data_IF_048903770487
#
_entry.id   IF_048903770487
#
_cell.length_a   1.000
_cell.length_b   1.000
_cell.length_c   1.000
_cell.angle_alpha   90.00
_cell.angle_beta   90.00
_cell.angle_gamma   90.00
#
_symmetry.space_group_name_H-M   'P 1'
#
loop_
_entity.id
_entity.type
_entity.pdbx_description
1 polymer ?
#
# COMPACT_ATOMS: atom_id res chain seq x y z
N UNK A 1 -19.06 13.01 -22.34
CA UNK A 1 -18.82 11.63 -21.71
C UNK A 1 -19.74 10.80 -22.04
N UNK A 2 -19.09 9.58 -22.62
CA UNK A 2 -20.03 8.40 -22.86
C UNK A 2 -20.72 7.80 -21.67
N UNK A 3 -21.87 7.45 -21.43
CA UNK A 3 -22.25 6.17 -20.25
C UNK A 3 -21.46 5.21 -19.71
N UNK A 4 -21.54 4.97 -18.64
CA UNK A 4 -20.64 4.01 -18.30
C UNK A 4 -21.51 2.63 -19.16
N UNK A 5 -20.36 2.40 -19.96
CA UNK A 5 -20.93 1.05 -20.80
C UNK A 5 -19.39 0.17 -20.68
N UNK A 6 -20.36 -0.84 -20.12
CA UNK A 6 -19.69 -2.32 -20.44
C UNK A 6 -19.64 -3.38 -22.00
N UNK A 7 -18.49 -4.15 -21.97
CA UNK A 7 -18.60 -4.86 -23.02
C UNK A 7 -18.01 -6.29 -22.57
N UNK A 8 -18.44 -7.26 -24.13
CA UNK A 8 -17.47 -8.37 -23.29
C UNK A 8 -16.53 -8.39 -24.92
N UNK A 9 -15.42 -8.98 -24.70
CA UNK A 9 -14.16 -9.21 -25.69
C UNK A 9 -13.58 -10.82 -25.59
N UNK A 10 -13.63 -11.78 -25.72
CA UNK A 10 -12.82 -12.82 -25.91
C UNK A 10 -13.54 -13.83 -25.15
N UNK A 11 -14.61 -12.84 -24.36
CA UNK A 11 -15.57 -13.75 -23.17
C UNK A 11 -14.74 -12.98 -21.59
N UNK A 12 -13.88 -11.88 -21.50
CA UNK A 12 -13.61 -10.92 -20.81
C UNK A 12 -14.57 -9.76 -20.91
N UNK A 13 -14.28 -9.06 -19.36
CA UNK A 13 -15.23 -8.30 -19.33
C UNK A 13 -14.22 -7.05 -19.60
N UNK A 14 -14.66 -5.72 -20.24
CA UNK A 14 -14.36 -4.73 -20.35
C UNK A 14 -15.37 -3.43 -19.80
N UNK A 15 -14.39 -2.38 -19.60
CA UNK A 15 -15.58 -0.96 -19.31
C UNK A 15 -14.35 -0.21 -20.53
N UNK A 16 -15.74 0.76 -21.31
CA UNK A 16 -15.18 1.88 -22.42
C UNK A 16 -15.11 2.59 -21.43
N UNK A 17 -13.74 3.43 -21.49
CA UNK A 17 -13.58 4.63 -20.78
C UNK A 17 -14.50 6.00 -21.13
N UNK A 18 -15.18 6.65 -20.16
CA UNK A 18 -16.01 7.57 -20.59
C UNK A 18 -15.62 8.98 -21.12
N UNK A 19 -14.34 9.03 -21.32
CA UNK A 19 -13.60 9.84 -21.48
C UNK A 19 -13.22 9.77 -23.05
N UNK A 20 -13.54 10.18 -24.41
CA UNK A 20 -13.57 10.56 -25.45
C UNK A 20 -12.33 11.26 -25.60
N UNK A 21 -11.07 10.30 -26.25
CA UNK A 21 -9.96 10.76 -26.82
C UNK A 21 -9.63 11.04 -27.64
N UNK A 22 -10.71 10.59 -29.00
CA UNK A 22 -10.19 11.15 -30.46
C UNK A 22 -10.97 10.45 -31.52
N UNK A 23 -11.07 10.75 -32.46
CA UNK A 23 -11.93 10.39 -33.68
C UNK A 23 -11.13 9.80 -34.74
N UNK A 24 -11.73 8.75 -35.58
CA UNK A 24 -11.17 8.35 -36.59
C UNK A 24 -12.07 9.20 -37.98
N UNK A 25 -10.72 8.98 -38.91
CA UNK A 25 -11.09 9.91 -40.18
C UNK A 25 -12.20 8.52 -40.85
N UNK A 26 -12.67 7.50 -40.85
CA UNK A 26 -13.07 6.39 -41.59
C UNK A 26 -14.35 6.43 -41.14
N UNK A 27 -15.43 6.23 -42.09
CA UNK A 27 -17.15 6.10 -41.67
C UNK A 27 -17.64 5.05 -41.38
N UNK A 28 -17.41 4.84 -40.05
CA UNK A 28 -18.26 3.28 -39.53
C UNK A 28 -19.53 3.28 -39.36
N UNK A 29 -20.23 2.74 -39.01
CA UNK A 29 -21.19 2.50 -38.06
C UNK A 29 -21.56 3.17 -37.23
N UNK A 30 -22.46 3.95 -36.77
CA UNK A 30 -21.88 5.16 -35.56
C UNK A 30 -22.60 4.31 -34.32
N UNK A 31 -23.29 3.11 -34.06
CA UNK A 31 -23.74 2.24 -32.95
C UNK A 31 -22.56 1.18 -33.42
N UNK A 32 -21.64 0.94 -33.65
CA UNK A 32 -20.60 0.18 -33.42
C UNK A 32 -19.47 0.11 -32.89
N UNK A 33 -19.28 -1.27 -31.95
CA UNK A 33 -18.17 -1.34 -30.70
C UNK A 33 -17.48 -2.06 -30.86
N UNK A 34 -16.30 -1.86 -31.34
CA UNK A 34 -15.09 -2.58 -32.08
C UNK A 34 -13.75 -2.03 -31.19
N UNK A 35 -13.49 -3.48 -30.64
CA UNK A 35 -12.02 -3.20 -29.93
C UNK A 35 -10.69 -2.92 -31.20
N UNK A 36 -9.76 -2.40 -31.16
CA UNK A 36 -8.79 -1.79 -31.88
C UNK A 36 -7.52 -2.18 -31.13
N UNK A 37 -6.24 -1.88 -31.75
CA UNK A 37 -5.29 -1.57 -31.20
C UNK A 37 -4.59 -0.03 -31.93
N UNK A 38 -4.60 0.50 -31.14
CA UNK A 38 -3.86 2.27 -31.30
C UNK A 38 -2.08 1.74 -31.56
N UNK A 39 -1.63 2.29 -32.43
CA UNK A 39 -0.01 2.21 -32.97
C UNK A 39 -0.25 3.16 -33.66
N UNK A 40 1.39 4.08 -33.41
CA UNK A 40 2.51 4.59 -34.56
C UNK A 40 2.59 4.13 -35.88
N UNK A 41 3.27 5.07 -36.99
CA UNK A 41 3.40 4.61 -38.22
C UNK A 41 4.68 3.55 -37.90
N UNK A 42 5.34 3.70 -37.38
CA UNK A 42 6.59 2.69 -37.17
C UNK A 42 6.33 1.54 -36.26
N UNK A 43 5.39 1.12 -35.85
CA UNK A 43 4.98 0.17 -34.83
C UNK A 43 4.16 -0.49 -36.09
N UNK A 44 3.44 -0.27 -36.86
CA UNK A 44 2.43 0.03 -37.75
C UNK A 44 3.38 -1.48 -38.82
N UNK A 45 4.52 -0.10 -39.60
CA UNK A 45 5.07 -0.87 -40.66
C UNK A 45 6.42 -1.53 -40.18
N UNK A 46 6.81 -1.57 -39.08
CA UNK A 46 7.94 -2.12 -38.24
C UNK A 46 7.56 -3.77 -38.16
N UNK A 47 7.79 -4.55 -37.14
CA UNK A 47 7.55 -5.70 -36.35
C UNK A 47 6.33 -5.56 -35.97
N UNK A 48 5.01 -5.49 -36.60
CA UNK A 48 3.63 -5.33 -36.24
C UNK A 48 3.98 -6.85 -35.24
N UNK A 49 3.77 -8.08 -35.65
CA UNK A 49 3.54 -9.41 -34.82
C UNK A 49 4.31 -9.42 -34.33
N UNK A 50 5.59 -9.49 -33.78
CA UNK A 50 6.44 -8.78 -32.42
C UNK A 50 5.82 -7.77 -31.08
N UNK A 51 5.31 -6.95 -31.63
CA UNK A 51 4.68 -5.72 -30.92
C UNK A 51 3.26 -6.44 -30.19
N UNK A 52 2.32 -7.08 -31.35
CA UNK A 52 1.35 -7.25 -30.85
C UNK A 52 1.64 -8.79 -30.02
N UNK A 53 2.45 -9.69 -30.12
CA UNK A 53 2.94 -10.95 -29.40
C UNK A 53 3.38 -9.93 -27.74
N UNK A 54 4.13 -8.96 -27.91
CA UNK A 54 4.17 -8.38 -26.69
C UNK A 54 3.26 -8.11 -25.70
N UNK A 55 2.33 -7.18 -26.35
CA UNK A 55 0.82 -7.00 -25.73
C UNK A 55 0.25 -7.69 -25.27
N UNK A 56 0.21 -9.04 -25.86
CA UNK A 56 -0.44 -10.36 -25.30
C UNK A 56 -0.12 -10.78 -24.00
N UNK A 57 1.52 -11.12 -24.30
CA UNK A 57 2.60 -11.61 -23.21
C UNK A 57 2.36 -10.36 -21.76
N UNK A 58 2.15 -9.38 -21.90
CA UNK A 58 2.53 -7.86 -20.96
C UNK A 58 1.34 -7.24 -20.29
N UNK A 59 0.50 -7.32 -21.31
CA UNK A 59 -0.60 -6.09 -20.99
C UNK A 59 -1.98 -7.19 -20.67
N UNK A 60 -2.08 -6.67 -19.66
CA UNK A 60 -3.39 -7.62 -19.08
C UNK A 60 -5.07 -6.98 -19.81
N UNK A 61 -4.64 -6.11 -20.25
CA UNK A 61 -6.07 -5.72 -21.16
C UNK A 61 -6.32 -6.01 -22.27
N UNK A 62 -4.93 -6.37 -23.21
CA UNK A 62 -4.74 -6.86 -24.05
C UNK A 62 -5.37 -8.49 -24.76
N UNK A 63 -5.92 -8.31 -25.62
CA UNK A 63 -6.30 -9.90 -26.04
C UNK A 63 -6.11 -9.79 -27.65
N UNK A 64 -5.97 -11.18 -28.32
CA UNK A 64 -5.56 -11.15 -29.62
C UNK A 64 -7.10 -10.78 -30.65
N UNK A 65 -8.07 -10.14 -30.23
CA UNK A 65 -9.35 -9.33 -30.32
C UNK A 65 -9.12 -8.72 -31.22
N UNK A 66 -8.49 -7.40 -30.10
CA UNK A 66 -7.66 -6.18 -30.16
C UNK A 66 -6.94 -6.00 -31.84
N UNK A 67 -6.04 -7.17 -32.19
CA UNK A 67 -4.98 -6.70 -32.79
C UNK A 67 -5.86 -7.11 -34.37
N UNK A 68 -6.93 -7.16 -34.26
CA UNK A 68 -8.16 -7.72 -36.11
C UNK A 68 -7.50 -6.29 -36.57
N UNK A 69 -8.23 -4.94 -36.06
CA UNK A 69 -8.22 -3.82 -36.47
C UNK A 69 -7.09 -2.69 -35.71
N UNK A 70 -6.37 -1.72 -36.93
CA UNK A 70 -5.48 -1.13 -36.26
C UNK A 70 -6.06 0.25 -36.72
N UNK A 71 -5.54 1.13 -35.84
CA UNK A 71 -5.85 2.57 -35.84
C UNK A 71 -4.17 3.62 -35.09
N UNK A 72 -4.35 4.12 -36.33
CA UNK A 72 -2.96 4.72 -37.12
C UNK A 72 -2.51 6.38 -36.06
N UNK A 73 -1.88 6.36 -35.10
CA UNK A 73 -1.60 8.08 -34.91
C UNK A 73 -1.53 9.21 -35.25
N UNK A 74 -0.53 8.73 -36.52
CA UNK A 74 -0.23 9.50 -37.34
C UNK A 74 -0.58 9.61 -38.43
N UNK A 75 -1.04 10.78 -39.28
CA UNK A 75 -1.88 10.63 -40.46
C UNK A 75 -1.32 11.71 -41.43
N UNK A 76 -0.20 12.12 -41.59
CA UNK A 76 0.22 13.06 -42.79
C UNK A 76 0.53 12.34 -44.02
N UNK A 77 -0.78 12.11 -44.54
CA UNK A 77 -0.68 11.45 -46.19
C UNK A 77 -0.19 10.12 -46.33
N UNK A 78 -0.23 9.17 -45.61
CA UNK A 78 0.09 7.63 -45.95
C UNK A 78 -0.81 6.99 -47.14
N UNK A 79 -0.61 6.64 -48.16
CA UNK A 79 -1.74 5.60 -48.92
C UNK A 79 -2.06 4.34 -48.34
N UNK A 80 -3.15 4.42 -48.28
CA UNK A 80 -3.86 2.70 -48.23
C UNK A 80 -2.95 1.79 -48.71
N UNK A 81 -1.78 1.14 -48.19
CA UNK A 81 -1.31 0.04 -47.45
C UNK A 81 -1.70 -1.14 -46.80
N UNK A 82 -2.33 -1.87 -47.70
CA UNK A 82 -2.79 -3.35 -46.86
C UNK A 82 -1.42 -3.67 -46.22
N UNK A 83 -1.14 -3.95 -44.71
CA UNK A 83 -0.06 -4.73 -44.44
C UNK A 83 -0.96 -5.50 -44.11
N UNK A 84 -0.88 -7.21 -44.67
CA UNK A 84 -1.28 -8.28 -43.75
C UNK A 84 -2.68 -8.93 -43.61
N UNK A 85 -3.52 -8.13 -44.21
CA UNK A 85 -5.04 -8.61 -44.29
C UNK A 85 -6.09 -7.75 -43.04
N UNK A 86 -4.83 -7.03 -41.79
CA UNK A 86 -5.67 -6.16 -41.30
C UNK A 86 -6.17 -4.80 -41.86
N UNK A 87 -7.65 -4.54 -41.12
CA UNK A 87 -7.47 -3.28 -41.49
C UNK A 87 -7.19 -2.10 -40.95
N UNK A 88 -6.52 -1.19 -41.39
CA UNK A 88 -5.96 0.21 -40.58
C UNK A 88 -6.97 1.43 -41.03
N UNK A 89 -7.47 1.91 -39.55
CA UNK A 89 -7.58 3.09 -39.42
C UNK A 89 -7.07 4.33 -39.29
N UNK A 90 -7.58 5.87 -39.44
CA UNK A 90 -6.83 6.86 -39.26
C UNK A 90 -7.55 7.86 -38.19
N UNK A 91 -6.33 8.06 -37.38
CA UNK A 91 -6.67 9.09 -36.81
C UNK A 91 -6.71 11.08 -37.26
N UNK A 92 -7.78 11.39 -37.06
CA UNK A 92 -8.47 12.31 -37.52
C UNK A 92 -7.86 13.88 -36.65
N UNK A 93 -6.71 14.46 -37.04
CA UNK A 93 -6.03 15.73 -36.32
C UNK A 93 -6.37 16.65 -36.15
N UNK A 94 -7.53 16.88 -36.90
CA UNK A 94 -8.28 18.32 -36.47
C UNK A 94 -9.48 18.09 -35.20
N UNK A 95 -9.55 16.85 -35.85
CA UNK A 95 -10.66 16.48 -34.04
C UNK A 95 -10.42 15.84 -33.47
N UNK A 96 -8.47 15.43 -33.12
CA UNK A 96 -8.08 15.08 -31.87
C UNK A 96 -7.89 15.93 -30.53
N UNK A 97 -7.85 15.46 -29.54
CA UNK A 97 -7.73 16.16 -28.20
C UNK A 97 -6.25 16.80 -28.40
N UNK A 98 -5.86 17.67 -27.57
CA UNK A 98 -4.20 18.42 -27.26
C UNK A 98 -3.87 17.08 -26.90
N UNK A 99 -2.76 17.12 -26.94
CA UNK A 99 -1.52 15.54 -26.22
C UNK A 99 -2.25 14.45 -27.37
N UNK A 100 -3.16 14.07 -27.84
CA UNK A 100 -3.39 12.29 -28.79
C UNK A 100 -1.89 12.24 -28.94
N UNK A 101 -1.21 12.82 -29.77
CA UNK A 101 0.25 11.85 -30.26
C UNK A 101 1.07 11.18 -29.03
N UNK A 102 0.46 11.69 -27.61
CA UNK A 102 1.45 11.10 -26.73
C UNK A 102 0.45 9.99 -26.31
N UNK A 103 -1.10 9.93 -26.63
CA UNK A 103 -1.23 8.09 -26.35
C UNK A 103 -0.59 7.34 -26.17
N UNK A 104 -0.70 6.37 -25.53
CA UNK A 104 0.25 4.65 -25.30
C UNK A 104 -0.23 4.01 -26.47
N UNK A 105 0.54 3.39 -26.67
CA UNK A 105 0.24 2.46 -28.08
C UNK A 105 -0.33 0.90 -27.38
N UNK A 106 -1.69 0.45 -27.44
CA UNK A 106 -2.17 -0.79 -26.55
C UNK A 106 -3.70 -0.59 -27.54
N UNK A 107 -4.25 -1.51 -26.48
CA UNK A 107 -6.01 -1.66 -26.75
C UNK A 107 -6.71 -0.36 -25.87
N UNK A 108 -7.53 -0.42 -27.33
CA UNK A 108 -8.87 1.31 -27.32
C UNK A 108 -9.87 0.09 -27.70
N UNK A 109 -11.01 1.08 -27.81
CA UNK A 109 -12.19 0.73 -28.56
C UNK A 109 -13.12 2.08 -29.39
N UNK A 110 -13.12 1.57 -30.46
CA UNK A 110 -14.08 2.81 -31.65
C UNK A 110 -15.54 2.21 -30.93
N UNK A 111 -16.17 3.49 -30.27
CA UNK A 111 -17.50 3.35 -29.85
C UNK A 111 -18.12 4.67 -31.17
N UNK A 112 -18.89 3.79 -32.46
CA UNK A 112 -19.06 5.04 -33.71
C UNK A 112 -17.86 5.23 -33.71
N UNK A 113 -17.20 6.37 -34.69
CA UNK A 113 -15.89 6.83 -35.03
C UNK A 113 -15.15 7.50 -34.12
N UNK A 114 -15.28 7.49 -32.55
CA UNK A 114 -14.75 7.99 -31.74
C UNK A 114 -14.12 7.37 -30.93
N UNK A 115 -12.53 7.08 -30.29
CA UNK A 115 -11.94 6.53 -29.81
C UNK A 115 -11.80 6.70 -28.35
N UNK A 116 -11.75 5.61 -27.30
CA UNK A 116 -12.28 5.12 -26.01
C UNK A 116 -11.18 4.84 -25.65
N UNK A 117 -10.37 4.73 -24.37
CA UNK A 117 -9.55 3.51 -23.60
C UNK A 117 -10.14 1.93 -23.95
N UNK A 118 -9.66 1.36 -23.76
CA UNK A 118 -9.84 -0.28 -23.11
C UNK A 118 -9.92 -0.58 -21.63
N UNK A 119 -10.73 -0.25 -20.85
CA UNK A 119 -10.61 -0.85 -19.13
C UNK A 119 -10.67 -2.21 -18.50
N UNK A 120 -10.04 -3.61 -18.28
CA UNK A 120 -10.08 -4.53 -18.24
C UNK A 120 -11.13 -4.72 -16.39
N UNK A 121 -12.18 -5.27 -16.64
CA UNK A 121 -12.68 -5.50 -15.15
C UNK A 121 -12.35 -6.73 -14.87
N UNK A 122 -12.15 -6.41 -13.60
CA UNK A 122 -11.96 -8.11 -12.30
C UNK A 122 -13.20 -7.76 -11.67
N UNK A 123 -13.40 -9.03 -11.28
CA UNK A 123 -14.42 -9.13 -10.28
C UNK A 123 -13.31 -9.25 -8.62
N UNK A 124 -13.76 -8.48 -7.47
CA UNK A 124 -13.12 -8.39 -6.38
C UNK A 124 -14.03 -9.96 -5.17
N UNK A 125 -13.18 -11.04 -6.10
CA UNK A 125 -13.64 -12.09 -5.54
C UNK A 125 -13.32 -12.07 -3.61
N UNK A 126 -11.88 -11.34 -3.28
CA UNK A 126 -11.56 -10.91 -2.02
C UNK A 126 -12.51 -10.34 -0.88
N UNK A 127 -13.18 -9.89 -1.43
CA UNK A 127 -13.88 -8.50 -0.97
C UNK A 127 -12.74 -7.18 -0.43
N UNK A 128 -11.75 -6.61 -1.13
CA UNK A 128 -10.75 -6.18 -0.70
C UNK A 128 -11.28 -4.74 -1.15
N UNK A 129 -11.73 -4.50 -1.70
CA UNK A 129 -12.70 -3.19 -1.90
C UNK A 129 -13.56 -2.39 -1.51
N UNK A 130 -13.89 -1.55 -1.41
CA UNK A 130 -14.76 -0.55 -1.17
C UNK A 130 -15.87 0.06 -2.26
N UNK A 131 -14.63 0.49 -3.27
CA UNK A 131 -15.46 0.74 -4.51
C UNK A 131 -13.99 0.48 -5.86
N UNK A 132 -14.09 0.31 -6.64
CA UNK A 132 -13.45 1.31 -8.03
C UNK A 132 -13.87 2.15 -8.52
N UNK A 133 -12.37 2.47 -9.12
CA UNK A 133 -12.12 4.34 -9.13
C UNK A 133 -12.00 4.35 -10.67
N UNK A 134 -12.70 5.24 -11.33
CA UNK A 134 -12.20 5.92 -12.47
C UNK A 134 -11.78 7.44 -12.41
N UNK A 135 -10.42 7.15 -12.44
CA UNK A 135 -9.64 8.36 -12.71
C UNK A 135 -10.32 10.08 -13.37
N UNK A 136 -11.01 11.32 -12.45
CA UNK A 136 -12.22 12.18 -12.90
C UNK A 136 -13.62 12.03 -12.69
N UNK A 137 -14.16 11.00 -12.18
CA UNK A 137 -15.54 11.33 -11.38
C UNK A 137 -15.09 9.59 -10.53
N UNK A 138 -15.96 10.58 -9.12
CA UNK A 138 -16.19 9.70 -7.63
C UNK A 138 -17.00 8.56 -7.61
N UNK A 139 -16.93 7.84 -6.83
CA UNK A 139 -17.93 6.69 -5.98
C UNK A 139 -16.79 6.11 -4.79
N UNK A 140 -17.59 6.82 -3.85
CA UNK A 140 -18.03 6.02 -2.38
C UNK A 140 -17.09 5.04 -1.96
N UNK A 141 -16.27 5.31 -0.45
CA UNK A 141 -15.39 4.78 0.51
C UNK A 141 -17.07 4.08 1.48
N UNK A 142 -16.52 3.54 2.14
CA UNK A 142 -17.07 2.17 2.57
C UNK A 142 -17.40 1.90 4.20
N UNK A 143 -18.13 3.08 4.70
CA UNK A 143 -18.24 3.08 6.41
C UNK A 143 -19.21 3.99 6.72
N UNK A 144 -20.52 3.82 7.27
CA UNK A 144 -21.54 4.29 7.62
C UNK A 144 -21.82 5.09 8.66
N UNK A 145 -21.30 5.19 9.73
CA UNK A 145 -20.81 6.54 11.03
C UNK A 145 -19.97 7.73 10.23
N UNK A 146 -19.11 7.51 9.75
CA UNK A 146 -18.25 8.02 8.90
C UNK A 146 -18.90 9.32 7.52
N UNK A 147 -20.00 8.18 6.92
CA UNK A 147 -20.31 8.49 5.86
C UNK A 147 -21.86 9.56 5.83
N UNK A 148 -22.51 9.01 7.17
CA UNK A 148 -23.42 9.77 7.54
C UNK A 148 -23.22 11.78 7.82
N UNK A 149 -21.61 11.83 8.36
CA UNK A 149 -21.25 13.10 8.19
C UNK A 149 -20.51 13.73 7.27
N UNK A 150 -20.19 13.44 6.39
CA UNK A 150 -19.49 13.43 5.82
C UNK A 150 -20.15 12.80 4.40
N UNK A 151 -21.36 13.33 3.63
CA UNK A 151 -21.64 13.04 2.74
C UNK A 151 -21.41 13.40 1.09
N UNK A 152 -20.57 14.10 0.84
CA UNK A 152 -20.35 14.10 -0.32
C UNK A 152 -18.74 14.19 -0.30
N UNK A 153 -18.51 13.24 -1.30
CA UNK A 153 -16.97 12.90 -1.37
C UNK A 153 -15.93 13.88 -1.34
N UNK A 154 -14.89 14.06 -0.94
CA UNK A 154 -13.44 14.57 -1.58
C UNK A 154 -13.59 15.25 -3.00
N UNK A 155 -13.87 16.23 -2.67
CA UNK A 155 -13.30 16.93 -3.81
C UNK A 155 -11.83 17.17 -4.74
N UNK A 156 -10.76 16.54 -4.05
CA UNK A 156 -9.31 16.48 -4.34
C UNK A 156 -8.94 15.34 -3.76
N UNK A 157 -8.05 14.38 -4.82
CA UNK A 157 -7.33 13.90 -4.80
C UNK A 157 -6.23 13.95 -3.85
N UNK A 158 -5.87 13.40 -2.59
CA UNK A 158 -4.87 13.39 -1.86
C UNK A 158 -3.49 13.59 -2.78
N UNK A 159 -2.84 14.41 -2.10
CA UNK A 159 -1.29 14.95 -2.80
C UNK A 159 -0.50 14.18 -3.15
N UNK A 160 -0.41 13.13 -2.10
CA UNK A 160 0.20 11.62 -1.76
C UNK A 160 -0.58 10.70 -3.53
N UNK A 161 -1.47 10.37 -3.73
CA UNK A 161 -1.89 9.58 -4.77
C UNK A 161 -1.62 10.37 -5.70
N UNK A 162 -2.27 11.50 -5.71
CA UNK A 162 -2.04 12.51 -6.95
C UNK A 162 -0.01 12.56 -7.77
N UNK A 163 0.66 12.24 -6.85
CA UNK A 163 1.99 12.69 -7.18
C UNK A 163 2.18 10.64 -7.71
N UNK A 164 1.58 9.85 -7.17
CA UNK A 164 1.65 8.66 -7.84
C UNK A 164 1.25 8.51 -9.37
N UNK A 165 -0.07 9.22 -9.53
CA UNK A 165 -0.88 9.69 -11.37
C UNK A 165 0.27 10.06 -11.49
N UNK A 166 0.50 11.58 -11.01
CA UNK A 166 1.87 11.96 -11.76
C UNK A 166 3.14 11.83 -12.90
N UNK A 167 3.23 10.17 -11.64
CA UNK A 167 4.59 9.40 -12.18
C UNK A 167 3.73 8.38 -12.80
N UNK A 168 2.67 8.15 -13.19
CA UNK A 168 2.01 6.96 -14.09
C UNK A 168 1.35 5.91 -13.22
N UNK A 169 1.28 6.13 -12.43
CA UNK A 169 0.50 5.05 -11.68
C UNK A 169 -1.28 4.73 -11.87
N UNK A 170 -1.73 3.99 -12.16
CA UNK A 170 -3.17 4.21 -12.57
C UNK A 170 -3.83 3.36 -10.98
N UNK A 171 -4.53 4.39 -10.75
CA UNK A 171 -4.94 4.04 -9.58
C UNK A 171 -6.72 3.39 -9.75
N UNK A 172 -6.66 2.09 -9.21
CA UNK A 172 -7.65 0.81 -9.58
C UNK A 172 -9.11 1.15 -8.65
N UNK A 173 -8.47 1.78 -7.21
CA UNK A 173 -9.53 1.25 -6.67
C UNK A 173 -9.16 1.97 -5.54
N UNK A 174 -10.19 1.83 -4.11
CA UNK A 174 -10.03 2.31 -2.41
C UNK A 174 -10.20 0.99 -1.35
N UNK A 175 -9.28 0.31 -1.36
CA UNK A 175 -9.36 -0.48 -0.46
C UNK A 175 -9.84 -0.44 1.08
N UNK A 176 -10.77 -1.62 1.34
CA UNK A 176 -11.26 -1.34 2.58
C UNK A 176 -10.42 -1.50 3.70
N UNK A 177 -10.80 -0.56 4.92
CA UNK A 177 -9.68 0.00 6.01
C UNK A 177 -10.91 -0.60 7.60
N UNK A 178 -9.97 -1.49 8.01
CA UNK A 178 -10.93 -1.37 9.11
C UNK A 178 -11.50 -0.36 10.07
N UNK A 179 -12.79 -0.87 10.89
CA UNK A 179 -13.32 0.52 11.49
C UNK A 179 -12.54 1.40 12.47
N UNK A 180 -12.05 2.87 12.39
CA UNK A 180 -11.19 3.82 12.74
C UNK A 180 -9.66 3.12 13.20
N UNK A 181 -9.41 2.21 11.71
CA UNK A 181 -7.97 1.62 11.75
C UNK A 181 -7.74 0.70 13.01
N UNK A 182 -8.42 0.35 13.76
CA UNK A 182 -8.44 -0.44 14.80
C UNK A 182 -9.85 -2.24 14.73
N UNK A 183 -10.67 -1.44 14.01
CA UNK A 183 -12.05 -3.04 14.20
C UNK A 183 -11.75 -4.13 13.91
N UNK A 184 -11.97 -4.71 14.53
CA UNK A 184 -11.99 -6.37 14.29
C UNK A 184 -13.12 -6.63 13.99
N UNK A 185 -13.90 -6.60 14.08
CA UNK A 185 -15.38 -6.60 14.08
C UNK A 185 -16.08 -7.04 12.66
N UNK A 186 -15.95 -5.98 12.37
CA UNK A 186 -16.60 -5.52 10.72
C UNK A 186 -18.06 -5.74 10.63
N UNK A 187 -18.59 -4.77 11.50
CA UNK A 187 -20.01 -5.12 11.75
C UNK A 187 -20.70 -4.46 10.35
N UNK A 188 -20.10 -3.63 9.85
CA UNK A 188 -21.28 -2.40 8.88
C UNK A 188 -20.80 -2.92 7.86
N UNK A 189 -19.87 -4.42 7.30
CA UNK A 189 -19.50 -4.57 6.03
C UNK A 189 -19.08 -6.10 6.49
N UNK A 190 -18.42 -6.55 4.99
CA UNK A 190 -17.94 -8.06 5.18
C UNK A 190 -16.75 -7.83 5.24
N UNK A 191 -15.63 -8.68 6.18
CA UNK A 191 -14.12 -8.15 6.14
C UNK A 191 -13.76 -9.49 5.24
N UNK A 192 -12.49 -8.62 4.25
CA UNK A 192 -11.97 -9.16 2.84
C UNK A 192 -11.97 -10.34 3.67
N UNK A 193 -11.26 -11.04 2.49
CA UNK A 193 -11.06 -12.71 2.17
C UNK A 193 -9.32 -12.58 2.05
N UNK A 194 -8.13 -13.39 2.81
CA UNK A 194 -7.20 -13.85 2.05
C UNK A 194 -7.30 -14.78 1.39
N UNK A 195 -6.39 -14.77 0.40
CA UNK A 195 -6.17 -16.10 -0.50
C UNK A 195 -4.84 -16.97 0.64
N UNK A 196 -4.45 -17.00 1.74
CA UNK A 196 -3.69 -17.76 2.60
C UNK A 196 -4.94 -18.19 3.36
N UNK A 197 -4.51 -19.64 4.24
CA UNK A 197 -5.18 -20.02 5.11
C UNK A 197 -6.55 -20.77 4.50
N UNK A 198 -6.48 -21.14 3.66
CA UNK A 198 -7.57 -21.89 2.37
C UNK A 198 -8.68 -20.97 2.14
N UNK A 199 -8.60 -19.66 2.19
CA UNK A 199 -9.19 -18.70 2.16
C UNK A 199 -9.66 -18.34 3.61
N UNK A 200 -9.36 -18.62 4.76
CA UNK A 200 -9.87 -18.37 5.46
C UNK A 200 -9.16 -17.29 6.78
N UNK A 201 -7.65 -17.77 6.48
CA UNK A 201 -6.88 -16.53 7.55
C UNK A 201 -7.38 -15.43 7.54
N UNK A 202 -7.83 -15.07 8.73
CA UNK A 202 -8.03 -13.67 9.56
C UNK A 202 -6.95 -12.85 9.27
N UNK A 203 -7.04 -11.73 8.33
CA UNK A 203 -6.30 -10.67 8.20
C UNK A 203 -6.58 -9.38 9.43
N UNK A 204 -6.05 -8.70 9.82
CA UNK A 204 -5.61 -7.87 11.04
C UNK A 204 -4.66 -6.43 10.90
N UNK A 205 -5.52 -5.39 11.82
CA UNK A 205 -4.97 -4.24 11.46
C UNK A 205 -5.52 -3.02 10.95
N UNK A 206 -5.26 -1.63 10.52
CA UNK A 206 -5.78 -0.69 9.65
C UNK A 206 -5.72 -0.97 8.56
N UNK A 207 -4.81 -1.94 7.34
CA UNK A 207 -4.51 -1.86 6.05
C UNK A 207 -5.40 -3.26 5.25
N UNK A 208 -6.65 -3.79 6.15
CA UNK A 208 -6.82 -4.99 5.82
C UNK A 208 -7.09 -5.49 4.10
N UNK A 209 -7.67 -4.34 3.83
CA UNK A 209 -8.40 -4.67 2.38
C UNK A 209 -6.68 -4.03 1.32
N UNK A 210 -5.78 -3.76 1.42
CA UNK A 210 -4.46 -3.63 1.05
C UNK A 210 -3.56 -5.10 0.80
N UNK A 211 -3.73 -5.51 2.30
CA UNK A 211 -3.09 -6.39 2.19
C UNK A 211 -3.89 -7.55 1.48
N UNK A 212 -5.16 -7.57 1.68
CA UNK A 212 -5.63 -8.76 0.97
C UNK A 212 -5.72 -8.65 -0.13
N UNK A 213 -5.93 -7.50 -0.86
CA UNK A 213 -5.84 -7.11 -2.34
C UNK A 213 -4.06 -7.23 -3.02
N UNK A 214 -3.35 -7.06 -2.14
CA UNK A 214 -1.40 -7.86 -2.90
C UNK A 214 -1.54 -8.94 -2.68
N UNK A 215 -2.31 -10.03 -1.47
CA UNK A 215 -2.03 -11.40 -1.48
C UNK A 215 -3.00 -11.87 -2.19
N UNK A 216 -4.26 -11.63 -3.08
CA UNK A 216 -5.22 -12.57 -3.63
C UNK A 216 -5.23 -12.20 -5.07
N UNK A 217 -4.91 -10.85 -5.49
CA UNK A 217 -4.86 -10.26 -7.11
C UNK A 217 -3.43 -10.47 -7.44
N UNK A 218 -3.17 -11.15 -8.39
CA UNK A 218 -1.65 -11.26 -9.33
C UNK A 218 -1.93 -9.71 -10.12
N UNK A 219 -2.95 -9.50 -10.33
CA UNK A 219 -2.75 -8.12 -11.51
C UNK A 219 -2.68 -6.43 -10.88
N UNK A 220 -2.59 -7.05 -9.22
CA UNK A 220 -2.53 -5.90 -8.34
C UNK A 220 -0.83 -6.04 -7.99
N UNK A 221 -0.39 -4.58 -8.60
CA UNK A 221 1.37 -4.17 -8.50
C UNK A 221 1.75 -4.37 -7.45
N UNK A 222 0.66 -2.91 -6.69
CA UNK A 222 0.97 -2.49 -5.25
C UNK A 222 0.00 -1.89 -4.93
N UNK A 223 -0.37 -1.71 -3.20
CA UNK A 223 -1.07 -0.94 -2.48
C UNK A 223 -0.62 -0.43 -1.38
N UNK A 224 -1.13 0.31 -1.26
CA UNK A 224 -1.09 1.32 -0.12
C UNK A 224 -1.82 1.64 1.09
N UNK A 225 -1.36 1.62 2.21
CA UNK A 225 -2.09 1.63 3.48
C UNK A 225 -1.17 2.77 4.42
N UNK A 226 -1.72 2.37 5.42
CA UNK A 226 -1.39 2.69 6.72
C UNK A 226 -0.58 1.76 7.76
N UNK A 227 0.87 1.94 8.51
CA UNK A 227 1.11 1.39 9.28
C UNK A 227 1.14 2.22 10.58
N UNK A 228 0.06 1.10 11.35
CA UNK A 228 -0.70 1.77 12.63
C UNK A 228 0.55 1.46 13.79
N UNK A 229 1.86 1.33 13.43
CA UNK A 229 2.91 0.91 14.19
C UNK A 229 2.92 -1.10 14.49
N UNK A 230 2.05 -1.49 14.26
CA UNK A 230 1.58 -2.96 14.84
C UNK A 230 2.66 -3.70 13.61
N UNK A 231 3.56 -4.49 13.65
CA UNK A 231 4.28 -5.68 12.89
C UNK A 231 3.48 -6.53 12.55
N UNK A 232 2.81 -6.47 11.66
CA UNK A 232 1.86 -7.52 10.98
C UNK A 232 1.96 -8.52 10.18
N UNK A 233 2.54 -9.95 9.72
CA UNK A 233 2.71 -10.66 9.14
C UNK A 233 2.07 -10.40 6.91
N UNK A 234 1.42 -9.44 7.10
CA UNK A 234 0.48 -8.95 5.82
C UNK A 234 0.46 -10.42 5.15
N UNK A 235 -0.22 -11.38 5.68
CA UNK A 235 -0.34 -12.85 4.89
C UNK A 235 0.90 -13.31 3.83
N UNK A 236 1.98 -12.81 4.25
CA UNK A 236 3.02 -13.32 3.72
C UNK A 236 3.55 -12.20 2.42
N UNK A 237 3.03 -11.14 2.20
CA UNK A 237 3.33 -10.29 1.24
C UNK A 237 4.53 -9.29 1.63
N UNK A 238 5.54 -8.70 0.53
CA UNK A 238 6.33 -8.17 1.11
C UNK A 238 5.84 -6.45 1.79
N UNK A 239 6.65 -5.56 2.23
CA UNK A 239 5.47 -4.33 2.93
C UNK A 239 6.87 -3.44 3.45
N UNK A 240 6.96 -2.14 3.26
CA UNK A 240 7.66 -1.60 3.83
C UNK A 240 6.97 0.04 4.24
N UNK A 241 7.21 0.76 5.07
CA UNK A 241 7.41 1.90 5.80
C UNK A 241 7.54 2.87 4.90
N UNK A 242 7.25 3.96 4.42
CA UNK A 242 7.81 5.22 3.39
C UNK A 242 8.39 5.66 4.47
N UNK A 243 9.93 6.16 4.35
CA UNK A 243 10.62 7.09 4.83
C UNK A 243 10.29 8.15 4.17
N UNK A 244 9.42 9.13 5.16
CA UNK A 244 9.04 10.33 4.66
C UNK A 244 7.40 10.59 5.30
N UNK A 245 7.40 11.57 5.84
CA UNK A 245 6.11 12.29 6.42
C UNK A 245 4.92 12.45 5.42
N UNK A 246 3.95 11.38 5.95
CA UNK A 246 2.78 11.82 4.75
C UNK A 246 2.67 13.09 4.31
N UNK A 247 1.82 13.05 3.46
CA UNK A 247 1.43 14.72 2.86
C UNK A 247 0.51 14.92 4.36
N UNK A 248 0.25 16.29 4.60
CA UNK A 248 -0.72 17.10 5.39
C UNK A 248 -2.26 16.34 5.32
N UNK A 249 -2.38 15.64 4.34
CA UNK A 249 -3.73 15.43 3.14
C UNK A 249 -4.56 14.20 3.53
N UNK A 250 -3.91 13.16 4.50
CA UNK A 250 -3.98 11.99 4.93
C UNK A 250 -4.28 11.59 6.50
N UNK A 251 -5.89 11.44 6.63
CA UNK A 251 -5.87 11.39 8.02
C UNK A 251 -5.31 10.43 8.74
N UNK A 252 -4.72 10.71 9.47
CA UNK A 252 -3.96 9.93 10.62
C UNK A 252 -4.72 9.98 11.99
N UNK A 253 -4.68 8.33 12.65
CA UNK A 253 -5.50 8.53 13.86
C UNK A 253 -4.16 7.98 15.33
N UNK A 254 -2.56 8.43 14.66
CA UNK A 254 -1.60 8.77 15.73
C UNK A 254 -0.31 9.50 14.91
N UNK A 255 0.16 10.21 15.31
CA UNK A 255 1.99 10.83 15.38
C UNK A 255 2.61 9.82 14.55
N UNK A 256 2.29 8.49 14.97
CA UNK A 256 3.59 6.99 14.79
C UNK A 256 2.35 6.66 13.22
N UNK A 257 1.53 7.21 12.88
CA UNK A 257 1.32 6.46 11.95
C UNK A 257 2.08 6.47 10.37
N UNK A 258 2.05 5.78 9.70
CA UNK A 258 3.32 6.16 8.04
C UNK A 258 2.52 5.52 7.33
N UNK A 259 3.03 5.89 6.03
CA UNK A 259 2.38 5.02 4.96
C UNK A 259 3.25 3.82 4.73
N UNK A 260 2.20 3.04 4.42
CA UNK A 260 2.22 1.34 4.14
C UNK A 260 2.75 1.49 2.41
N UNK A 261 3.57 0.30 1.96
CA UNK A 261 3.61 -0.12 0.72
C UNK A 261 3.46 -1.55 0.74
N UNK A 262 2.39 -2.13 0.22
CA UNK A 262 2.22 -3.48 -0.08
C UNK A 262 3.27 -4.26 -1.76
N UNK A 263 3.62 -4.91 -1.74
CA UNK A 263 3.78 -5.59 -2.95
C UNK A 263 4.47 -7.21 -2.91
N UNK A 264 3.60 -7.86 -3.83
CA UNK A 264 4.38 -9.34 -3.73
C UNK A 264 5.53 -9.59 -3.97
N UNK A 265 6.51 -8.62 -4.64
CA UNK A 265 7.92 -8.82 -4.62
C UNK A 265 8.81 -7.68 -4.04
N UNK A 266 9.86 -7.84 -3.06
CA UNK A 266 11.33 -7.15 -3.33
C UNK A 266 11.57 -6.05 -3.70
N UNK A 267 11.62 -6.40 -5.40
CA UNK A 267 12.35 -5.41 -5.86
C UNK A 267 11.29 -4.19 -6.26
N UNK A 268 9.40 -4.97 -6.18
CA UNK A 268 8.81 -3.54 -6.27
C UNK A 268 8.60 -2.78 -5.27
N UNK A 269 8.68 -2.62 -3.86
CA UNK A 269 9.42 -2.01 -3.28
C UNK A 269 9.91 -0.99 -3.45
N UNK A 270 11.04 -1.44 -4.11
CA UNK A 270 12.38 -0.53 -4.61
C UNK A 270 11.88 0.58 -5.62
N UNK A 271 10.77 0.34 -5.97
CA UNK A 271 10.18 1.72 -6.98
C UNK A 271 9.61 2.89 -6.62
N UNK A 272 9.59 2.55 -5.02
CA UNK A 272 9.18 3.75 -4.19
C UNK A 272 10.15 3.91 -3.24
N UNK A 273 11.17 4.25 -3.21
CA UNK A 273 12.57 4.46 -2.24
C UNK A 273 13.22 5.64 -3.39
N UNK A 274 13.32 6.53 -2.88
CA UNK A 274 13.97 7.89 -3.19
C UNK A 274 15.48 7.59 -3.66
N UNK A 275 15.92 6.58 -3.37
CA UNK A 275 17.47 6.13 -3.43
C UNK A 275 17.92 4.97 -4.34
N UNK A 276 16.52 4.51 -4.98
CA UNK A 276 16.64 3.14 -6.29
C UNK A 276 17.24 4.01 -7.06
N UNK A 277 17.58 5.16 -7.56
CA UNK A 277 18.11 5.80 -9.22
C UNK A 277 19.41 6.39 -8.80
N UNK A 278 19.94 6.46 -7.41
CA UNK A 278 20.89 6.73 -7.11
C UNK A 278 22.52 5.02 -7.29
N UNK A 279 22.64 4.75 -8.52
CA UNK A 279 23.84 3.49 -8.52
C UNK A 279 24.69 3.82 -7.21
N UNK A 280 25.17 2.21 -6.68
CA UNK A 280 25.68 1.84 -5.66
C UNK A 280 27.05 2.66 -5.47
N UNK A 281 27.52 3.76 -4.75
CA UNK A 281 28.75 3.91 -4.54
C UNK A 281 29.30 3.47 -3.45
N UNK A 282 30.20 2.25 -3.40
CA UNK A 282 31.18 2.12 -1.90
C UNK A 282 30.51 2.04 -0.92
N UNK A 283 29.43 1.53 -0.68
CA UNK A 283 28.88 1.11 0.96
C UNK A 283 29.77 0.11 1.70
N UNK A 284 30.24 0.30 2.66
CA UNK A 284 30.61 -1.08 3.52
C UNK A 284 29.83 -1.57 3.98
N UNK A 285 29.85 -3.32 3.89
CA UNK A 285 29.14 -3.44 4.55
C UNK A 285 28.52 -3.58 5.46
N UNK A 286 27.35 -3.54 5.99
CA UNK A 286 26.37 -3.51 6.95
C UNK A 286 26.23 -4.33 7.93
N UNK A 287 26.27 -3.57 9.29
CA UNK A 287 25.46 -4.69 10.41
C UNK A 287 24.63 -5.47 10.46
N UNK A 288 24.71 -6.56 10.85
CA UNK A 288 23.48 -7.56 11.07
C UNK A 288 23.63 -7.50 12.45
N UNK A 289 22.31 -7.24 13.27
CA UNK A 289 22.02 -7.04 14.47
C UNK A 289 20.98 -7.93 14.30
N UNK A 290 20.63 -8.93 15.45
CA UNK A 290 19.71 -9.60 15.88
C UNK A 290 19.40 -9.59 17.75
N UNK A 291 18.37 -8.65 17.79
CA UNK A 291 17.79 -8.21 19.30
C UNK A 291 17.41 -9.93 19.91
N UNK A 292 17.84 -10.16 21.08
CA UNK A 292 17.49 -11.80 21.70
C UNK A 292 16.77 -11.43 22.89
N UNK A 293 16.07 -10.22 23.50
CA UNK A 293 15.32 -9.83 24.46
C UNK A 293 13.88 -8.79 23.72
N UNK A 294 14.63 -8.86 22.98
CA UNK A 294 13.35 -7.84 22.29
C UNK A 294 12.18 -8.66 21.91
N UNK A 295 11.79 -10.04 22.10
CA UNK A 295 10.71 -10.72 21.46
C UNK A 295 11.18 -11.73 22.30
N UNK A 296 9.51 -12.65 21.88
CA UNK A 296 9.52 -14.18 22.14
C UNK A 296 9.51 -14.97 21.09
N UNK A 297 10.00 -14.91 20.13
CA UNK A 297 9.76 -16.26 18.56
C UNK A 297 9.67 -17.36 19.17
N UNK A 298 8.44 -17.78 18.87
CA UNK A 298 7.93 -19.09 18.46
C UNK A 298 9.36 -20.34 17.68
N UNK A 299 9.23 -21.57 17.81
CA UNK A 299 10.31 -22.41 17.37
C UNK A 299 10.70 -22.08 15.72
N UNK A 300 9.42 -22.17 14.99
CA UNK A 300 9.18 -21.61 13.81
C UNK A 300 9.57 -20.62 13.33
N UNK A 301 9.49 -19.36 13.94
CA UNK A 301 10.08 -17.86 13.98
C UNK A 301 11.49 -17.93 13.49
N UNK A 302 11.84 -18.82 15.17
CA UNK A 302 13.45 -19.10 15.54
C UNK A 302 13.81 -19.61 14.19
N UNK A 303 13.45 -20.30 13.84
CA UNK A 303 14.09 -21.27 12.62
C UNK A 303 14.05 -20.52 10.86
N UNK A 304 13.42 -19.66 11.14
CA UNK A 304 13.11 -18.57 9.70
C UNK A 304 13.90 -17.00 10.23
N UNK A 305 14.11 -17.10 10.86
CA UNK A 305 15.07 -16.07 11.54
C UNK A 305 16.37 -16.56 10.80
N UNK A 306 17.03 -17.76 11.97
CA UNK A 306 18.50 -18.59 11.91
C UNK A 306 18.26 -17.97 10.16
N UNK A 307 17.70 -19.16 9.83
CA UNK A 307 17.84 -19.42 8.27
C UNK A 307 18.06 -17.71 7.48
N UNK A 308 17.42 -16.97 7.69
CA UNK A 308 17.66 -15.21 6.78
C UNK A 308 18.41 -14.81 7.68
N UNK A 309 19.39 -14.58 8.56
CA UNK A 309 20.11 -13.93 9.18
C UNK A 309 21.51 -14.83 8.23
N UNK A 310 21.08 -16.52 8.36
CA UNK A 310 22.18 -17.28 7.51
C UNK A 310 23.07 -16.73 6.22
N UNK A 311 21.23 -16.37 5.35
CA UNK A 311 21.48 -15.77 3.87
C UNK A 311 21.93 -14.34 3.77
N UNK A 312 22.01 -13.94 4.93
CA UNK A 312 22.13 -12.35 4.71
C UNK A 312 23.82 -12.31 5.42
N UNK A 313 24.31 -13.08 6.18
CA UNK A 313 25.83 -12.80 6.82
C UNK A 313 26.72 -13.71 5.06
N UNK A 314 25.93 -14.47 4.61
CA UNK A 314 26.62 -14.97 3.33
C UNK A 314 26.12 -14.20 2.42
N UNK A 315 25.60 -13.35 2.14
CA UNK A 315 25.18 -11.78 0.85
C UNK A 315 26.26 -11.30 1.16
N UNK A 316 26.51 -10.39 2.29
CA UNK A 316 27.10 -9.39 2.82
C UNK A 316 28.20 -9.30 3.23
N UNK A 317 28.96 -10.89 3.82
CA UNK A 317 30.38 -11.29 4.07
C UNK A 317 30.41 -10.78 5.46
N UNK A 318 29.00 -10.82 6.31
CA UNK A 318 29.32 -9.96 7.29
C UNK A 318 28.68 -10.75 8.78
N UNK A 319 29.25 -11.22 9.69
CA UNK A 319 29.07 -11.77 11.01
C UNK A 319 27.68 -11.34 11.61
N UNK A 320 26.35 -11.81 12.26
CA UNK A 320 25.89 -11.26 12.85
C UNK A 320 25.91 -11.06 14.11
N UNK A 321 25.10 -10.27 14.26
CA UNK A 321 25.93 -10.10 16.04
C UNK A 321 24.42 -9.97 17.20
N UNK A 322 24.53 -10.98 17.80
CA UNK A 322 23.83 -11.07 18.56
C UNK A 322 23.28 -10.39 19.90
N UNK A 323 22.29 -9.36 20.55
CA UNK A 323 22.69 -8.45 21.69
C UNK A 323 21.44 -8.56 22.32
N UNK A 324 21.95 -8.13 23.76
CA UNK A 324 20.41 -8.07 24.65
C UNK A 324 20.52 -7.15 25.32
N UNK A 325 19.56 -6.28 24.73
CA UNK A 325 19.02 -4.76 24.42
C UNK A 325 19.33 -4.36 25.77
N UNK A 326 18.39 -4.54 26.77
CA UNK A 326 18.74 -4.73 27.81
C UNK A 326 19.38 -4.55 29.43
N UNK A 327 20.56 -5.70 28.91
CA UNK A 327 22.00 -5.84 29.47
C UNK A 327 22.66 -4.57 28.82
N UNK A 328 22.28 -4.01 27.56
CA UNK A 328 23.42 -2.96 27.19
C UNK A 328 22.31 -1.60 27.33
N UNK A 329 21.55 -1.37 27.98
CA UNK A 329 20.81 -0.38 28.70
C UNK A 329 21.34 -0.55 30.22
N UNK A 330 21.86 -0.98 31.30
CA UNK A 330 22.04 -1.85 32.88
C UNK A 330 23.62 -1.28 32.09
N UNK A 331 24.19 -1.73 31.31
CA UNK A 331 25.78 -1.38 30.81
C UNK A 331 25.81 0.31 30.80
N UNK A 332 24.82 1.15 29.87
CA UNK A 332 25.28 2.41 29.88
C UNK A 332 23.61 3.35 29.65
N UNK A 333 22.85 3.31 30.68
CA UNK A 333 22.18 4.09 30.71
C UNK A 333 22.05 5.42 30.50
N UNK A 334 20.70 6.26 29.65
CA UNK A 334 20.63 7.28 29.74
C UNK A 334 20.47 8.04 30.78
N UNK A 335 20.65 9.61 31.06
CA UNK A 335 21.00 10.00 32.17
C UNK A 335 19.23 10.31 32.73
N UNK A 336 18.68 10.26 31.85
CA UNK A 336 17.25 10.80 32.06
C UNK A 336 16.57 9.22 33.08
N UNK A 337 17.08 8.18 32.68
CA UNK A 337 16.07 6.69 33.14
C UNK A 337 16.17 6.57 35.00
N UNK A 338 17.31 7.48 35.50
CA UNK A 338 17.62 7.81 36.77
C UNK A 338 17.65 6.30 37.19
N UNK A 339 18.34 5.28 37.01
CA UNK A 339 18.64 4.05 37.02
C UNK A 339 17.51 3.06 36.81
N UNK A 340 16.68 3.39 36.29
CA UNK A 340 15.50 2.70 36.27
C UNK A 340 15.95 1.41 34.47
N UNK A 341 15.46 0.46 34.53
CA UNK A 341 15.70 -0.67 33.82
C UNK A 341 14.92 0.08 32.19
N UNK A 342 15.37 -0.74 31.49
CA UNK A 342 14.74 -0.13 30.05
C UNK A 342 13.03 -1.00 30.17
N UNK A 343 12.83 -1.96 30.57
CA UNK A 343 11.71 -2.54 30.50
C UNK A 343 10.67 -0.95 31.10
N UNK A 344 11.22 -1.20 32.42
CA UNK A 344 10.57 0.04 33.45
C UNK A 344 10.05 1.75 32.76
N UNK A 345 11.06 1.74 32.66
CA UNK A 345 11.31 2.89 31.63
C UNK A 345 10.29 3.05 30.62
N UNK A 346 10.13 1.96 29.65
CA UNK A 346 9.35 1.83 28.56
C UNK A 346 8.39 1.35 28.55
N UNK A 347 7.68 1.01 29.72
CA UNK A 347 6.87 0.27 30.00
C UNK A 347 5.16 1.10 29.68
N UNK A 348 5.26 1.91 30.00
CA UNK A 348 3.85 2.90 29.61
C UNK A 348 3.95 3.86 28.30
N UNK A 349 5.15 4.11 27.85
CA UNK A 349 5.43 5.51 26.87
C UNK A 349 4.76 4.64 25.59
N UNK A 350 5.11 3.95 24.97
CA UNK A 350 4.68 3.71 23.42
C UNK A 350 3.71 3.52 23.76
N UNK A 351 2.69 2.89 24.59
CA UNK A 351 0.75 2.57 24.45
C UNK A 351 0.30 3.92 24.77
N UNK A 352 1.32 4.76 25.65
CA UNK A 352 -0.02 5.58 26.33
C UNK A 352 0.15 6.77 25.02
N UNK A 353 1.18 7.12 24.47
CA UNK A 353 1.49 7.87 23.54
C UNK A 353 0.55 7.89 22.42
N UNK A 354 0.51 6.43 21.78
CA UNK A 354 -0.42 6.03 21.00
C UNK A 354 -1.67 6.16 20.89
N UNK A 355 -2.07 5.97 22.66
CA UNK A 355 -3.69 6.09 22.82
C UNK A 355 -4.40 7.46 23.33
N UNK A 356 -3.16 8.45 23.79
CA UNK A 356 -3.40 10.15 23.52
C UNK A 356 -3.95 10.42 22.34
N UNK A 357 -3.21 9.75 21.43
CA UNK A 357 -3.19 10.48 20.03
C UNK A 357 -4.48 10.04 19.58
N UNK A 358 -4.57 8.60 19.58
CA UNK A 358 -5.91 7.96 19.16
C UNK A 358 -7.06 8.01 19.53
N UNK A 359 -7.27 8.54 20.40
CA UNK A 359 -8.51 8.99 20.95
C UNK A 359 -8.47 10.56 20.98
N UNK A 360 -7.88 11.08 20.97
CA UNK A 360 -8.21 12.79 20.62
C UNK A 360 -8.16 13.03 18.83
N UNK A 361 -7.74 12.12 17.95
CA UNK A 361 -7.41 11.77 16.40
C UNK A 361 -9.50 12.10 16.12
N UNK A 362 -10.01 11.55 16.87
CA UNK A 362 -11.66 11.43 16.76
C UNK A 362 -12.34 12.36 17.75
N UNK A 363 -11.85 13.72 18.27
CA UNK A 363 -12.60 14.43 19.19
C UNK A 363 -13.60 14.95 18.07
N UNK A 364 -13.45 16.20 16.80
CA UNK A 364 -13.75 16.58 16.43
C UNK A 364 -15.48 15.54 15.48
N UNK A 365 -14.98 14.40 14.97
CA UNK A 365 -15.96 13.72 14.54
C UNK A 365 -17.52 12.83 16.02
N UNK A 366 -16.24 12.91 17.36
CA UNK A 366 -17.45 13.01 18.11
C UNK A 366 -18.55 13.93 18.50
N UNK A 367 -17.49 15.13 18.30
CA UNK A 367 -18.19 16.35 18.67
C UNK A 367 -19.10 17.11 17.43
N UNK A 368 -18.79 16.82 16.14
CA UNK A 368 -19.79 16.54 14.99
C UNK A 368 -21.03 15.76 15.08
N UNK A 369 -20.97 14.64 15.47
CA UNK A 369 -21.61 13.64 15.67
C UNK A 369 -22.84 14.00 16.62
N UNK A 370 -22.38 14.40 17.40
CA UNK A 370 -23.35 14.92 18.74
C UNK A 370 -23.76 15.94 18.47
N UNK A 371 -23.47 17.18 17.13
CA UNK A 371 -24.02 18.42 17.38
C UNK A 371 -24.96 18.19 16.31
N UNK A 372 -24.81 17.15 15.11
CA UNK A 372 -25.97 16.87 14.06
C UNK A 372 -26.90 15.97 14.31
N UNK A 373 -26.59 15.09 14.76
CA UNK A 373 -27.69 14.13 15.33
C UNK A 373 -28.27 13.82 16.46
N UNK A 374 -27.79 14.55 17.74
CA UNK A 374 -27.99 14.68 19.49
C UNK A 374 -27.93 12.72 19.73
N UNK A 375 -26.71 12.26 19.32
CA UNK A 375 -26.43 10.75 19.39
C UNK A 375 -24.98 11.03 19.77
N UNK A 376 -24.24 9.94 20.25
CA UNK A 376 -22.84 9.65 20.60
C UNK A 376 -22.63 8.34 18.59
N UNK A 377 -21.68 8.64 18.28
CA UNK A 377 -21.16 7.55 16.50
C UNK A 377 -21.62 6.33 17.52
N UNK A 378 -22.00 4.96 16.53
CA UNK A 378 -22.15 3.83 16.53
C UNK A 378 -20.38 3.45 16.25
N UNK A 379 -19.78 2.74 17.44
CA UNK A 379 -18.29 2.47 17.31
C UNK A 379 -18.15 0.55 17.33
N UNK A 380 -17.95 0.18 16.86
CA UNK A 380 -17.02 -1.44 16.88
C UNK A 380 -16.49 -1.76 18.72
N UNK A 381 -16.87 -2.91 18.86
CA UNK A 381 -16.27 -3.24 20.06
C UNK A 381 -14.97 -2.95 20.50
N UNK A 382 -14.02 -3.34 19.32
CA UNK A 382 -12.36 -3.05 19.54
C UNK A 382 -11.85 -1.92 19.67
N UNK A 383 -12.24 -0.75 18.54
CA UNK A 383 -12.12 0.49 18.61
C UNK A 383 -13.11 1.31 19.86
N UNK A 384 -13.79 0.75 20.64
CA UNK A 384 -14.73 1.03 21.57
C UNK A 384 -13.75 1.11 23.02
N UNK A 385 -13.22 -0.36 23.11
CA UNK A 385 -12.22 -0.62 23.95
C UNK A 385 -11.44 0.41 24.17
N UNK A 386 -10.54 0.68 22.73
CA UNK A 386 -9.29 1.78 22.97
C UNK A 386 -9.49 2.98 23.20
N UNK A 387 -10.70 3.37 23.00
CA UNK A 387 -11.48 4.88 23.06
C UNK A 387 -11.72 4.83 24.65
N UNK A 388 -12.07 3.55 25.45
CA UNK A 388 -12.57 3.32 27.16
C UNK A 388 -10.85 3.77 28.16
N UNK A 389 -9.81 3.04 26.88
CA UNK A 389 -8.30 2.85 28.03
C UNK A 389 -7.66 3.67 27.95
N UNK A 390 -8.13 4.42 26.36
CA UNK A 390 -6.79 5.97 26.09
C UNK A 390 -7.72 7.38 26.55
N UNK A 391 -8.94 7.37 26.82
CA UNK A 391 -9.57 8.18 26.93
C UNK A 391 -8.77 9.33 28.47
N UNK A 392 -8.27 8.09 29.06
CA UNK A 392 -7.63 9.12 30.71
C UNK A 392 -6.28 9.23 30.44
N UNK A 393 -5.88 9.06 29.46
CA UNK A 393 -4.32 9.72 29.47
C UNK A 393 -4.63 10.90 29.14
N UNK A 394 -3.54 11.82 29.81
CA UNK A 394 -3.84 13.08 29.94
C UNK A 394 -2.27 13.92 29.08
N UNK A 395 -2.77 14.80 28.45
CA UNK A 395 -1.67 16.34 27.62
C UNK A 395 -0.22 15.86 28.54
N UNK A 396 -0.28 15.84 29.76
CA UNK A 396 0.88 15.83 30.07
C UNK A 396 1.75 14.64 30.56
N UNK A 397 0.64 13.59 30.75
CA UNK A 397 1.07 12.61 30.27
C UNK A 397 1.72 11.70 29.01
N UNK A 398 1.21 12.28 27.84
CA UNK A 398 1.90 12.06 26.37
C UNK A 398 2.49 12.99 26.19
N UNK A 399 2.88 13.93 26.49
CA UNK A 399 4.38 14.70 27.05
C UNK A 399 5.16 13.76 27.51
N UNK A 400 5.67 13.73 28.09
CA UNK A 400 6.57 12.73 28.90
C UNK A 400 6.56 11.60 28.56
N UNK A 401 5.52 10.74 27.93
CA UNK A 401 5.71 9.61 27.79
C UNK A 401 6.47 9.64 26.16
N UNK A 402 5.90 11.00 25.08
CA UNK A 402 6.88 11.25 23.90
C UNK A 402 8.46 11.59 24.52
N UNK A 403 8.93 12.09 25.42
CA UNK A 403 9.90 12.80 25.93
C UNK A 403 10.61 11.07 26.23
N UNK A 404 10.14 10.03 26.60
CA UNK A 404 11.04 9.12 26.87
C UNK A 404 10.84 8.50 25.91
N UNK A 405 9.89 8.42 24.37
CA UNK A 405 10.62 7.37 23.49
C UNK A 405 11.65 8.35 22.97
N UNK A 406 11.76 9.22 23.09
CA UNK A 406 12.78 10.43 22.25
C UNK A 406 14.09 10.03 22.68
N UNK A 407 14.44 10.04 23.80
CA UNK A 407 15.57 9.37 24.90
C UNK A 407 15.88 7.74 24.50
N UNK A 408 14.68 7.05 24.61
CA UNK A 408 15.38 5.31 24.08
C UNK A 408 15.64 5.51 22.31
N UNK A 409 15.02 6.37 21.73
CA UNK A 409 15.12 6.52 20.35
C UNK A 409 16.99 6.92 20.32
N UNK A 410 16.98 7.89 20.84
CA UNK A 410 18.35 8.57 20.75
C UNK A 410 19.68 7.62 21.52
N UNK A 411 19.36 6.73 22.83
CA UNK A 411 20.16 5.86 23.11
C UNK A 411 20.50 4.68 22.11
N UNK A 412 18.97 4.40 21.88
CA UNK A 412 19.48 2.42 21.21
C UNK A 412 19.75 2.99 19.55
N UNK A 413 20.15 4.38 19.02
CA UNK A 413 20.65 4.56 17.90
C UNK A 413 22.32 4.93 18.02
N UNK A 414 22.45 5.00 19.52
CA UNK A 414 24.18 5.20 19.72
C UNK A 414 24.55 4.21 19.90
N UNK A 415 24.02 3.14 21.04
CA UNK A 415 24.31 2.47 21.40
C UNK A 415 24.59 0.52 21.07
N UNK A 416 23.49 0.55 20.03
CA UNK A 416 23.17 -0.70 19.56
C UNK A 416 23.17 -0.41 18.10
N UNK A 417 23.03 0.55 17.32
CA UNK A 417 23.04 0.59 15.96
C UNK A 417 24.28 0.92 15.25
N UNK A 418 24.87 2.03 16.29
CA UNK A 418 26.08 3.26 15.83
C UNK A 418 26.80 2.82 16.88
N UNK A 419 27.60 1.90 17.52
CA UNK A 419 28.15 1.30 18.65
C UNK A 419 29.50 1.70 18.40
N UNK A 420 30.62 2.24 19.10
CA UNK A 420 31.54 2.43 18.54
C UNK A 420 32.60 1.79 18.33
N UNK A 421 32.58 1.08 17.19
CA UNK A 421 34.05 0.35 16.25
C UNK A 421 34.64 1.80 15.92
N UNK A 422 35.49 2.02 16.27
CA UNK A 422 36.11 3.01 15.67
C UNK A 422 36.10 3.24 13.79
N UNK A 423 36.27 1.99 13.43
CA UNK A 423 35.77 1.66 12.36
C UNK A 423 34.94 1.47 11.28
N UNK A 424 33.83 1.17 12.06
CA UNK A 424 32.64 0.86 11.33
C UNK A 424 31.69 2.26 10.87
N UNK A 425 32.09 2.25 10.09
CA UNK A 425 31.41 3.34 9.26
C UNK A 425 30.21 2.81 8.10
N UNK A 426 29.45 2.21 8.78
CA UNK A 426 28.60 1.10 7.91
C UNK A 426 26.72 1.17 8.15
N UNK A 427 25.98 0.77 7.33
CA UNK A 427 24.46 1.40 8.16
C UNK A 427 24.34 -0.19 9.10
N UNK A 428 23.21 -0.35 9.42
CA UNK A 428 23.04 -1.80 10.08
C UNK A 428 21.48 -1.84 10.22
N UNK A 429 21.31 -3.27 9.85
CA UNK A 429 19.86 -4.21 9.46
C UNK A 429 19.52 -4.44 11.08
N UNK A 430 18.54 -4.98 11.72
CA UNK A 430 18.20 -4.78 12.58
C UNK A 430 16.96 -6.00 12.18
N UNK A 431 17.19 -7.14 12.90
CA UNK A 431 15.97 -8.08 12.41
C UNK A 431 15.51 -8.79 13.63
N UNK A 432 14.07 -8.46 13.31
CA UNK A 432 13.13 -9.15 14.56
C UNK A 432 11.69 -9.59 13.92
N UNK A 433 11.38 -10.74 14.63
CA UNK A 433 10.42 -11.90 13.96
C UNK A 433 8.90 -10.57 13.94
N UNK A 434 8.09 -11.08 12.93
CA UNK A 434 7.04 -10.16 12.08
C UNK A 434 6.16 -11.32 12.66
N UNK A 435 4.75 -10.80 12.87
CA UNK A 435 3.47 -11.63 12.73
C UNK A 435 3.56 -12.58 14.08
N UNK A 436 2.07 -13.52 13.78
CA UNK A 436 1.87 -14.78 14.38
C UNK A 436 2.54 -16.04 13.83
N UNK A 437 3.21 -16.60 14.10
CA UNK A 437 3.71 -18.19 14.09
C UNK A 437 2.77 -19.10 13.31
N UNK A 438 1.51 -19.30 13.46
CA UNK A 438 0.36 -19.64 13.12
C UNK A 438 -0.71 -19.41 12.16
N UNK A 439 -1.43 -19.56 11.21
CA UNK A 439 -2.45 -18.71 10.84
C UNK A 439 -3.69 -18.95 11.87
N UNK A 440 -4.33 -17.54 12.13
CA UNK A 440 -5.40 -17.37 12.78
C UNK A 440 -6.69 -17.53 11.83
N UNK A 441 -7.31 -18.08 12.11
CA UNK A 441 -8.73 -18.38 11.25
C UNK A 441 -10.04 -18.06 11.47
N UNK A 442 -10.68 -17.25 10.37
CA UNK A 442 -11.91 -16.59 10.27
C UNK A 442 -13.12 -17.13 11.13
N UNK A 443 -12.93 -18.51 11.90
CA UNK A 443 -13.63 -18.85 12.28
C UNK A 443 -13.33 -18.96 14.11
N UNK A 444 -12.01 -18.86 14.06
CA UNK A 444 -11.23 -18.83 15.09
C UNK A 444 -11.55 -18.35 16.30
N UNK A 445 -12.37 -18.50 17.95
CA UNK A 445 -12.70 -17.23 18.80
C UNK A 445 -11.59 -16.17 18.75
N UNK A 446 -12.33 -15.11 18.33
CA UNK A 446 -11.88 -14.03 18.70
C UNK A 446 -11.26 -13.83 19.88
N UNK A 447 -9.55 -14.15 20.59
CA UNK A 447 -9.51 -14.37 21.75
C UNK A 447 -9.50 -12.97 22.36
N UNK A 448 -10.28 -12.92 23.64
CA UNK A 448 -10.19 -11.47 24.27
C UNK A 448 -8.94 -11.15 24.96
N UNK A 449 -8.24 -11.88 23.95
CA UNK A 449 -6.65 -11.55 24.51
C UNK A 449 -5.99 -9.87 23.54
N UNK A 450 -6.83 -9.55 22.50
CA UNK A 450 -6.77 -8.17 22.02
C UNK A 450 -6.77 -7.31 23.29
N UNK A 451 -7.13 -7.73 24.44
CA UNK A 451 -7.59 -6.73 25.59
C UNK A 451 -6.45 -7.16 27.04
N UNK A 452 -5.75 -7.96 26.88
CA UNK A 452 -5.03 -7.86 28.04
C UNK A 452 -3.38 -7.69 27.13
N UNK A 453 -3.04 -6.64 28.46
CA UNK A 453 -1.74 -6.02 28.38
C UNK A 453 -0.41 -7.01 28.58
N UNK A 454 -1.02 -7.88 29.71
CA UNK A 454 -0.56 -9.09 30.48
C UNK A 454 0.69 -9.74 29.40
N UNK A 455 0.41 -9.75 28.62
CA UNK A 455 1.70 -10.26 28.05
C UNK A 455 2.93 -9.24 27.17
N UNK A 456 3.90 -8.93 28.11
CA UNK A 456 5.11 -7.91 28.07
C UNK A 456 5.33 -7.99 26.71
N UNK A 457 5.88 -6.52 26.00
CA UNK A 457 5.93 -5.51 24.88
C UNK A 457 5.65 -6.47 23.95
N UNK A 458 4.11 -7.17 24.38
CA UNK A 458 3.41 -7.74 22.66
C UNK A 458 2.79 -6.96 21.98
N UNK A 459 2.92 -5.68 21.04
CA UNK A 459 1.91 -4.94 20.83
C UNK A 459 2.30 -3.93 19.73
N UNK A 460 3.76 -3.24 20.33
CA UNK A 460 4.20 -2.20 20.00
C UNK A 460 5.45 -2.54 20.31
N UNK A 461 6.40 -3.31 19.38
CA UNK A 461 7.60 -3.28 18.60
C UNK A 461 8.24 -1.54 19.06
N UNK A 462 8.98 -0.98 19.83
CA UNK A 462 9.21 0.41 19.42
C UNK A 462 10.26 0.27 18.07
N UNK A 463 9.59 0.28 17.79
CA UNK A 463 10.61 0.27 15.75
C UNK A 463 11.11 1.93 15.52
N UNK A 464 12.30 1.92 16.20
CA UNK A 464 13.18 3.28 16.20
C UNK A 464 13.32 2.92 14.61
N UNK A 465 12.61 4.02 13.62
CA UNK A 465 13.06 3.81 11.97
C UNK A 465 14.27 4.80 12.70
N UNK A 466 15.32 4.11 11.74
CA UNK A 466 17.10 4.16 12.16
C UNK A 466 16.86 4.84 10.71
N UNK A 467 16.47 5.77 10.34
CA UNK A 467 17.05 6.75 9.49
C UNK A 467 18.31 6.78 9.40
N UNK A 468 20.02 5.77 8.75
CA UNK A 468 20.86 6.16 8.00
C UNK A 468 20.30 6.46 6.52
N UNK A 469 20.38 7.09 5.92
CA UNK A 469 19.60 6.92 4.32
C UNK A 469 20.96 6.12 3.60
N UNK A 470 20.34 4.92 3.74
CA UNK A 470 20.83 3.85 2.24
C UNK A 470 20.29 2.54 2.57
N UNK A 471 18.96 2.30 2.15
CA UNK A 471 19.10 0.71 1.33
C UNK A 471 19.57 0.81 -0.14
N UNK A 472 20.97 0.31 -0.21
CA UNK A 472 20.92 -0.27 -1.54
C UNK A 472 21.55 -1.41 -1.08
N UNK A 473 20.65 -2.49 -2.12
CA UNK A 473 20.74 -4.13 -2.07
C UNK A 473 20.76 -4.09 -4.06
#
# INVERSE_FOLDING_TARGET
>A
MLPITTCFVAGLQYLIHPLKLGTIQETINPDALIPITLLSTEEIFGDLEGILQLFDSIDDVFVPDFGSILVEKSGDNSSQVHIDTRQIYHMDQIKALDGFSELPSGPYFLYGPNLYQAWRLYDDEFGAFTSGVIPDDLNQPDDRAWKSLYENPSSSTAKYAQSLIDQGAVIIGKTKTSHLGTGAEWVDQQAPWSARGDGYERMKGGSVGAAAASVGYPWIDYSIGIDDGRVMSEGGVYSMRQPGNLSTDIATASKFDKTRIFSRSLKGLLDFAENAKAGASGASSPRIIVPEDMSSPQKSQKTAIATFVSILQDLLDTKAEYINVGKTWEDSPPSEASNEGMQIYMEKAPFRSWCYDYYHSFDTFRDEHKKKFDNKPFVEATPQFFWNECKSVTEEENRQDTERLDVYRKWFLENIVNNSTPNAKGDAVVILPCGNAQVEHRNDPVAHRLYNTDTGIGGFPVIISIHSGSLRV
#
